data_IF_240576160568
#
_entry.id   IF_240576160568
#
_cell.length_a   1.000
_cell.length_b   1.000
_cell.length_c   1.000
_cell.angle_alpha   90.00
_cell.angle_beta   90.00
_cell.angle_gamma   90.00
#
_symmetry.space_group_name_H-M   'P 1'
#
loop_
_entity.id
_entity.type
_entity.pdbx_description
1 polymer ?
#
# COMPACT_ATOMS: atom_id res chain seq x y z
N UNK A 1 9.37 19.79 -11.24
CA UNK A 1 9.20 19.26 -10.65
C UNK A 1 7.85 18.53 -10.46
N UNK A 2 7.53 17.66 -10.40
CA UNK A 2 5.67 17.73 -9.96
C UNK A 2 5.86 16.72 -8.89
N UNK A 3 5.13 17.52 -7.89
CA UNK A 3 5.50 17.16 -6.32
C UNK A 3 5.19 15.55 -5.94
N UNK A 4 5.69 14.71 -5.81
CA UNK A 4 5.54 13.20 -5.75
C UNK A 4 4.54 13.13 -4.72
N UNK A 5 3.50 13.07 -4.62
CA UNK A 5 2.62 12.75 -3.64
C UNK A 5 2.99 11.99 -2.80
N UNK A 6 3.19 12.55 -1.22
CA UNK A 6 3.93 11.46 -0.24
C UNK A 6 3.76 9.88 -0.24
N UNK A 7 2.38 9.54 -0.46
CA UNK A 7 1.97 8.56 -0.33
C UNK A 7 1.20 8.13 -2.28
N UNK A 8 1.08 6.81 -2.50
CA UNK A 8 0.43 6.63 -3.83
C UNK A 8 -1.02 6.31 -3.13
N UNK A 9 -2.28 6.61 -4.18
CA UNK A 9 -3.65 6.63 -3.92
C UNK A 9 -4.05 5.10 -4.11
N UNK A 10 -4.50 4.17 -3.09
CA UNK A 10 -5.07 3.12 -2.41
C UNK A 10 -3.43 2.63 -1.81
N UNK A 11 -2.62 3.12 -1.34
CA UNK A 11 -1.48 2.67 -0.94
C UNK A 11 -2.24 2.03 0.72
N UNK A 12 -1.56 1.20 1.46
CA UNK A 12 -2.06 0.40 2.44
C UNK A 12 -0.82 1.08 3.36
N UNK A 13 -1.41 2.18 4.69
CA UNK A 13 -0.77 2.52 5.18
C UNK A 13 -0.94 1.91 6.73
N UNK A 14 -0.32 1.98 7.84
CA UNK A 14 -0.44 1.83 9.24
C UNK A 14 -0.22 3.44 10.22
N UNK A 15 -1.32 3.81 10.72
CA UNK A 15 -1.19 4.83 11.45
C UNK A 15 -1.58 3.86 13.04
N UNK A 16 -0.60 4.72 14.13
CA UNK A 16 0.12 4.25 15.50
C UNK A 16 -1.53 3.96 16.45
N UNK A 17 -2.50 5.05 15.96
CA UNK A 17 -3.45 5.30 16.85
C UNK A 17 -5.18 3.96 16.42
N UNK A 18 -5.07 3.90 14.66
CA UNK A 18 -6.48 3.84 14.32
C UNK A 18 -6.15 2.63 13.29
N UNK A 19 -4.87 1.83 13.34
CA UNK A 19 -4.15 0.69 12.92
C UNK A 19 -4.04 0.78 10.92
N UNK A 20 -4.70 -0.28 10.76
CA UNK A 20 -4.25 -0.12 8.79
C UNK A 20 -5.70 0.53 8.23
N UNK A 21 -4.62 1.19 7.45
CA UNK A 21 -6.14 1.95 6.55
C UNK A 21 -5.26 1.94 5.10
N UNK A 22 -6.24 2.75 4.16
CA UNK A 22 -6.12 2.48 2.76
C UNK A 22 -5.99 3.99 2.38
N UNK A 23 -5.17 4.61 1.76
CA UNK A 23 -5.06 6.04 1.13
C UNK A 23 -5.79 5.85 0.10
N UNK A 24 -7.34 6.72 -0.02
CA UNK A 24 -8.39 6.98 -0.84
C UNK A 24 -7.87 8.32 -1.74
N UNK A 25 -7.40 8.94 -1.03
CA UNK A 25 -6.92 10.76 -1.63
C UNK A 25 -5.84 10.73 -0.94
N UNK A 26 -4.73 12.04 -1.97
CA UNK A 26 -3.64 12.28 -1.50
C UNK A 26 -3.43 13.51 -2.16
N UNK A 27 -3.82 14.72 -1.65
CA UNK A 27 -3.52 15.70 -1.70
C UNK A 27 -2.56 16.83 -1.36
N UNK A 28 -1.99 18.19 -1.38
CA UNK A 28 -0.96 18.41 -1.25
C UNK A 28 -1.02 19.02 0.46
N UNK A 29 -2.20 19.13 1.28
CA UNK A 29 -3.08 19.45 1.74
C UNK A 29 -3.92 18.88 3.11
N UNK A 30 -4.46 17.85 2.40
CA UNK A 30 -5.24 17.01 2.95
C UNK A 30 -4.91 15.43 2.52
N UNK A 31 -5.28 14.62 2.76
CA UNK A 31 -5.21 13.16 2.62
C UNK A 31 -6.26 12.39 3.37
N UNK A 32 -7.15 11.54 2.39
CA UNK A 32 -7.86 11.08 2.98
C UNK A 32 -8.02 9.15 2.81
N UNK A 33 -7.68 8.94 4.62
CA UNK A 33 -7.56 7.46 4.61
C UNK A 33 -8.53 6.73 4.87
N UNK A 34 -8.86 5.49 4.82
CA UNK A 34 -9.46 4.46 4.93
C UNK A 34 -9.48 3.55 6.03
N UNK A 35 -9.59 3.70 7.12
CA UNK A 35 -9.29 2.52 7.72
C UNK A 35 -10.12 1.46 8.10
N UNK A 36 -9.60 0.59 8.39
CA UNK A 36 -10.45 -0.84 8.26
C UNK A 36 -11.22 -0.85 9.44
N UNK A 37 -10.69 -0.22 10.56
CA UNK A 37 -11.50 -0.60 12.04
C UNK A 37 -12.64 1.03 12.41
N UNK A 38 -11.97 1.75 11.81
CA UNK A 38 -12.39 3.16 11.91
C UNK A 38 -13.13 4.20 11.09
N UNK A 39 -12.98 3.31 9.56
CA UNK A 39 -13.82 4.14 8.72
C UNK A 39 -12.59 5.37 7.98
N UNK A 40 -13.38 5.65 7.14
CA UNK A 40 -13.02 7.04 6.89
C UNK A 40 -12.63 8.39 7.35
N UNK A 41 -11.44 8.86 7.42
CA UNK A 41 -10.63 9.96 8.39
C UNK A 41 -10.51 10.55 7.30
N UNK A 42 -10.36 12.25 7.37
CA UNK A 42 -9.62 12.98 6.79
C UNK A 42 -8.52 13.92 7.77
N UNK A 43 -7.32 13.89 7.25
CA UNK A 43 -6.00 14.61 7.92
C UNK A 43 -5.29 15.70 7.49
N UNK A 44 -4.78 16.17 7.56
CA UNK A 44 -3.85 17.60 7.13
C UNK A 44 -2.88 16.90 6.67
N UNK A 45 -2.76 16.41 5.36
CA UNK A 45 -0.99 16.23 5.24
C UNK A 45 0.51 16.32 5.77
N UNK A 46 0.59 17.08 5.66
CA UNK A 46 1.62 17.74 6.53
C UNK A 46 1.70 17.12 7.68
N UNK A 47 0.99 17.31 8.71
CA UNK A 47 0.36 16.52 10.16
C UNK A 47 0.93 14.95 10.26
N UNK A 48 0.36 13.98 8.97
CA UNK A 48 0.12 12.89 8.68
C UNK A 48 0.92 12.34 8.04
N UNK A 49 1.39 12.72 7.23
CA UNK A 49 2.45 12.27 6.32
C UNK A 49 3.54 11.98 7.22
N UNK A 50 4.74 12.42 8.30
CA UNK A 50 5.32 12.25 9.47
C UNK A 50 4.73 10.84 10.20
N UNK A 51 3.46 10.96 10.35
CA UNK A 51 2.95 9.52 11.37
C UNK A 51 2.43 8.95 10.55
N UNK A 52 2.28 9.01 9.37
CA UNK A 52 2.08 7.24 9.07
C UNK A 52 3.31 6.10 8.40
N UNK A 53 2.58 5.09 8.73
CA UNK A 53 4.04 4.28 8.68
C UNK A 53 3.10 3.30 7.17
N UNK A 54 4.76 3.16 6.19
CA UNK A 54 4.21 2.52 4.74
C UNK A 54 3.88 1.54 5.15
N UNK A 55 2.84 0.96 5.20
CA UNK A 55 2.73 -0.62 4.81
C UNK A 55 2.83 -0.71 3.88
N UNK A 56 4.32 -0.83 2.79
CA UNK A 56 4.68 -1.59 1.48
C UNK A 56 4.80 -2.96 1.52
N UNK A 57 3.28 -3.12 1.41
CA UNK A 57 3.14 -4.60 1.21
C UNK A 57 3.20 -4.41 -0.49
N UNK A 58 3.74 -4.51 -1.08
CA UNK A 58 4.37 -4.49 -2.74
C UNK A 58 3.04 -4.90 -3.33
N UNK A 59 2.53 -4.03 -4.07
CA UNK A 59 1.54 -4.64 -5.10
C UNK A 59 2.54 -5.69 -6.33
N UNK A 60 2.27 -7.12 -6.20
CA UNK A 60 3.11 -7.86 -6.42
C UNK A 60 3.36 -7.41 -8.30
N UNK A 61 4.86 -6.91 -8.02
CA UNK A 61 5.20 -6.55 -9.02
C UNK A 61 4.57 -6.35 -10.66
N UNK A 62 3.79 -5.60 -10.86
CA UNK A 62 2.88 -6.17 -12.21
C UNK A 62 3.97 -5.83 -13.34
N UNK A 63 5.06 -5.83 -12.97
CA UNK A 63 5.95 -6.43 -14.28
C UNK A 63 5.56 -7.92 -14.91
N UNK A 64 4.35 -7.61 -15.93
CA UNK A 64 4.25 -8.66 -16.29
C UNK A 64 4.30 -10.20 -16.44
N UNK A 65 2.94 -10.98 -15.99
CA UNK A 65 2.49 -12.48 -16.52
C UNK A 65 2.91 -12.64 -17.78
N UNK A 66 4.38 -13.44 -17.45
CA UNK A 66 4.34 -14.58 -18.56
C UNK A 66 4.83 -16.13 -17.31
N UNK A 67 3.93 -16.68 -16.67
CA UNK A 67 4.33 -18.04 -16.40
C UNK A 67 3.87 -18.74 -17.69
N UNK A 68 4.08 -20.02 -17.65
CA UNK A 68 3.99 -20.85 -16.61
C UNK A 68 5.02 -22.02 -16.64
N UNK A 69 4.82 -21.92 -14.69
CA UNK A 69 5.38 -23.29 -14.18
C UNK A 69 5.10 -24.73 -15.50
N UNK A 70 6.20 -25.23 -15.77
CA UNK A 70 6.29 -26.79 -16.13
C UNK A 70 6.61 -27.39 -15.12
N UNK A 71 5.50 -28.23 -14.70
CA UNK A 71 5.97 -29.64 -13.56
C UNK A 71 6.61 -30.32 -14.24
N UNK A 72 7.71 -30.79 -14.05
CA UNK A 72 8.26 -32.05 -13.96
C UNK A 72 8.98 -32.57 -12.87
N UNK A 73 8.03 -33.75 -12.21
CA UNK A 73 8.33 -34.14 -11.18
C UNK A 73 8.91 -35.45 -12.05
N UNK A 74 10.12 -35.81 -11.59
CA UNK A 74 11.27 -37.02 -11.94
C UNK A 74 11.76 -37.05 -10.48
N UNK A 75 11.70 -37.77 -9.33
CA UNK A 75 11.56 -39.35 -9.33
C UNK A 75 12.80 -40.41 -9.41
N UNK A 76 12.52 -41.00 -7.90
CA UNK A 76 13.11 -42.41 -7.70
C UNK A 76 15.16 -41.92 -7.49
N UNK A 77 15.90 -41.97 -6.32
CA UNK A 77 15.65 -43.51 -6.20
C UNK A 77 16.93 -44.44 -7.10
N UNK A 78 18.21 -44.00 -6.40
CA UNK A 78 19.19 -45.42 -5.93
C UNK A 78 20.89 -44.74 -5.65
#
# INVERSE_FOLDING_TARGET
MAPKPAFAQNAQIEHPKFGCGTVVSCDDEYVIIHFDDHGQKKFISSIVVPNLKKIDRQPPNRTKSRRPKTKKATGTAE
#
